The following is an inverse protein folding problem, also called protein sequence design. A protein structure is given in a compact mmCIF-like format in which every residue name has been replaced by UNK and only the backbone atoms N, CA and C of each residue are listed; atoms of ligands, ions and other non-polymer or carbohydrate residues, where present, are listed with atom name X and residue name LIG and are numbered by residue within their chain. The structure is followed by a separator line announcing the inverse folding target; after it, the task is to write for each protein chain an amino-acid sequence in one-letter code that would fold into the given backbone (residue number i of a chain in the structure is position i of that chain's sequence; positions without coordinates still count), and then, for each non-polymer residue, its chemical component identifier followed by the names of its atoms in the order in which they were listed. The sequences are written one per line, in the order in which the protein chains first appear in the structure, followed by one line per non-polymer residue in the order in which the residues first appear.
data_IF_567479375183
#
_entry.id   IF_567479375183
#
_cell.length_a   1.000
_cell.length_b   1.000
_cell.length_c   1.000
_cell.angle_alpha   90.00
_cell.angle_beta   90.00
_cell.angle_gamma   90.00
#
_symmetry.space_group_name_H-M   'P 1'
#
loop_
_entity.id
_entity.type
_entity.pdbx_description
1 polymer ?
#
# COMPACT_ATOMS: atom_id res chain seq x y z
N UNK A 1 -12.89 1.07 -12.76
CA UNK A 1 -11.99 0.21 -12.62
C UNK A 1 -13.40 -1.18 -12.42
N UNK A 2 -12.92 -2.38 -13.33
CA UNK A 2 -14.10 -3.12 -12.77
C UNK A 2 -13.39 -4.07 -11.37
N UNK A 3 -14.71 -4.36 -10.50
CA UNK A 3 -14.18 -5.21 -9.60
C UNK A 3 -14.35 -6.97 -9.76
N UNK A 4 -13.27 -7.69 -9.60
CA UNK A 4 -12.95 -8.90 -9.81
C UNK A 4 -13.61 -9.93 -9.21
N UNK A 5 -14.47 -9.43 -7.79
CA UNK A 5 -15.18 -9.94 -7.14
C UNK A 5 -16.75 -10.04 -7.01
N UNK A 6 -17.07 -8.90 -7.87
CA UNK A 6 -18.45 -9.00 -8.35
C UNK A 6 -18.80 -8.42 -9.97
N UNK A 7 -17.88 -8.68 -10.69
CA UNK A 7 -18.24 -8.76 -12.00
C UNK A 7 -18.79 -9.89 -12.43
N UNK A 8 -19.39 -9.72 -13.39
CA UNK A 8 -19.88 -11.41 -14.05
C UNK A 8 -18.87 -11.34 -15.54
N UNK A 9 -19.62 -11.86 -16.00
CA UNK A 9 -18.72 -12.88 -17.24
C UNK A 9 -18.34 -11.76 -18.13
N UNK A 10 -19.15 -11.26 -18.58
CA UNK A 10 -18.83 -9.73 -19.66
C UNK A 10 -18.56 -8.67 -19.32
N UNK A 11 -18.73 -8.51 -18.17
CA UNK A 11 -17.69 -7.27 -17.13
C UNK A 11 -16.20 -8.01 -17.49
N UNK A 12 -15.63 -8.45 -16.94
CA UNK A 12 -14.90 -9.46 -16.59
C UNK A 12 -14.03 -9.20 -18.28
N UNK A 13 -14.36 -10.13 -19.40
CA UNK A 13 -14.16 -9.62 -20.53
C UNK A 13 -14.13 -8.03 -21.01
N UNK A 14 -14.29 -7.42 -20.31
CA UNK A 14 -14.19 -6.16 -21.10
C UNK A 14 -12.64 -5.50 -20.58
N UNK A 15 -11.85 -6.30 -20.10
CA UNK A 15 -10.53 -5.75 -19.10
C UNK A 15 -9.69 -6.87 -20.68
N UNK A 16 -8.81 -5.56 -20.88
CA UNK A 16 -7.87 -5.96 -21.88
C UNK A 16 -6.90 -6.67 -21.43
N UNK A 17 -6.88 -8.22 -22.10
CA UNK A 17 -6.12 -8.78 -21.69
C UNK A 17 -6.73 -9.84 -20.66
N UNK A 18 -7.71 -10.17 -20.40
CA UNK A 18 -9.03 -10.80 -19.97
C UNK A 18 -9.77 -11.54 -21.00
N UNK A 19 -9.42 -13.23 -21.86
CA UNK A 19 -10.44 -13.76 -22.64
C UNK A 19 -11.52 -14.22 -21.66
N UNK A 20 -12.55 -15.11 -22.47
CA UNK A 20 -13.41 -15.90 -21.91
C UNK A 20 -12.69 -17.05 -20.78
N UNK A 21 -11.85 -17.58 -20.97
CA UNK A 21 -11.78 -19.17 -20.53
C UNK A 21 -11.21 -18.45 -19.31
N UNK A 22 -10.21 -17.15 -19.05
CA UNK A 22 -9.94 -16.69 -17.76
C UNK A 22 -10.94 -15.95 -17.31
N UNK A 23 -12.02 -15.65 -17.36
CA UNK A 23 -13.17 -14.52 -17.13
C UNK A 23 -13.89 -15.51 -16.41
N UNK A 24 -13.84 -16.93 -17.34
CA UNK A 24 -14.57 -18.32 -16.20
C UNK A 24 -13.26 -18.29 -14.98
N UNK A 25 -12.64 -18.59 -15.31
CA UNK A 25 -11.27 -19.31 -14.07
C UNK A 25 -11.74 -18.14 -13.05
N UNK A 26 -11.51 -16.71 -13.23
CA UNK A 26 -11.90 -16.34 -11.83
C UNK A 26 -12.87 -16.39 -11.21
N UNK A 27 -14.67 -16.57 -12.21
CA UNK A 27 -15.53 -16.29 -11.64
C UNK A 27 -15.73 -17.91 -10.58
N UNK A 28 -15.22 -19.07 -11.06
CA UNK A 28 -14.82 -20.31 -10.60
C UNK A 28 -13.87 -20.37 -9.07
N UNK A 29 -12.95 -19.40 -9.15
CA UNK A 29 -11.77 -19.56 -8.58
C UNK A 29 -12.80 -19.36 -7.18
N UNK A 30 -13.18 -17.77 -7.53
CA UNK A 30 -14.34 -16.78 -6.23
C UNK A 30 -15.09 -17.81 -5.48
N UNK A 31 -16.03 -18.49 -6.03
CA UNK A 31 -16.51 -19.50 -5.75
C UNK A 31 -16.35 -20.30 -5.03
N UNK A 32 -15.23 -21.11 -5.76
CA UNK A 32 -15.12 -22.17 -4.94
C UNK A 32 -13.70 -21.74 -3.75
N UNK A 33 -12.97 -20.76 -3.81
CA UNK A 33 -12.13 -20.49 -2.81
C UNK A 33 -12.29 -19.37 -1.89
N UNK A 34 -13.78 -18.27 -2.50
CA UNK A 34 -14.23 -16.84 -1.85
C UNK A 34 -13.41 -16.03 -2.15
N UNK A 35 -13.76 -14.85 -1.97
CA UNK A 35 -13.46 -13.45 -2.53
C UNK A 35 -12.03 -13.07 -2.53
N UNK A 36 -11.43 -12.55 -3.63
CA UNK A 36 -9.72 -12.17 -3.56
C UNK A 36 -9.44 -11.03 -2.73
N UNK A 37 -8.53 -11.12 -1.95
CA UNK A 37 -8.24 -10.02 -0.98
C UNK A 37 -7.32 -8.74 -1.53
N UNK A 38 -6.19 -9.60 -2.74
CA UNK A 38 -5.39 -8.71 -3.47
C UNK A 38 -5.78 -9.34 -4.83
N UNK A 39 -5.54 -8.43 -5.92
CA UNK A 39 -5.64 -8.44 -7.05
C UNK A 39 -4.04 -9.66 -7.24
N UNK A 40 -3.09 -9.04 -6.50
CA UNK A 40 -1.76 -10.25 -6.55
C UNK A 40 -2.48 -12.04 -6.29
N UNK A 41 -3.59 -12.05 -5.67
CA UNK A 41 -4.49 -13.59 -5.63
C UNK A 41 -4.78 -14.04 -6.85
N UNK A 42 -4.80 -13.36 -8.27
CA UNK A 42 -4.95 -13.30 -9.91
C UNK A 42 -4.14 -14.14 -10.02
N UNK A 43 -2.97 -14.39 -9.52
CA UNK A 43 -1.62 -15.11 -9.66
C UNK A 43 -1.88 -16.84 -9.92
N UNK A 44 -2.97 -17.10 -9.67
CA UNK A 44 -3.15 -18.44 -8.63
C UNK A 44 -4.29 -18.43 -9.92
N UNK A 45 -4.97 -17.48 -10.77
CA UNK A 45 -5.62 -17.93 -11.77
C UNK A 45 -4.88 -18.36 -13.83
N UNK A 46 -5.09 -19.89 -13.91
CA UNK A 46 -4.07 -19.85 -15.12
C UNK A 46 -4.48 -18.79 -16.27
N UNK A 47 -3.46 -18.87 -17.03
CA UNK A 47 -3.38 -17.43 -17.66
C UNK A 47 -3.16 -15.89 -17.53
N UNK A 48 -3.27 -16.03 -16.17
CA UNK A 48 -2.70 -14.77 -15.55
C UNK A 48 -1.78 -14.44 -14.83
N UNK A 49 -0.21 -14.44 -15.83
CA UNK A 49 1.34 -14.45 -15.10
C UNK A 49 1.25 -13.18 -14.75
N UNK A 50 2.44 -12.45 -14.32
CA UNK A 50 3.01 -11.64 -13.58
C UNK A 50 3.02 -10.33 -14.64
N UNK A 51 3.39 -10.74 -15.30
CA UNK A 51 3.12 -9.59 -16.77
C UNK A 51 1.75 -9.04 -17.44
N UNK A 52 0.64 -10.18 -16.86
CA UNK A 52 -0.51 -9.91 -17.61
C UNK A 52 -1.06 -8.64 -16.61
N UNK A 53 -1.22 -9.36 -14.99
CA UNK A 53 -1.56 -8.96 -14.03
C UNK A 53 -0.80 -7.66 -13.92
N UNK A 54 -0.28 -7.27 -14.29
CA UNK A 54 0.40 -5.84 -14.17
C UNK A 54 0.01 -5.00 -15.35
N UNK A 55 -0.39 -5.34 -16.30
CA UNK A 55 -1.29 -4.98 -17.50
C UNK A 55 -2.71 -4.44 -17.39
N UNK A 56 -3.35 -5.83 -16.50
CA UNK A 56 -4.79 -5.61 -16.21
C UNK A 56 -4.62 -4.67 -14.84
N UNK A 57 -3.79 -4.75 -13.89
CA UNK A 57 -3.99 -3.73 -13.09
C UNK A 57 -4.75 -2.69 -12.50
N UNK A 58 -4.08 -1.58 -13.70
CA UNK A 58 -5.50 -0.38 -14.02
C UNK A 58 -6.29 -0.15 -14.30
N UNK A 59 -6.84 -1.46 -15.10
CA UNK A 59 -8.48 -1.62 -14.92
C UNK A 59 -9.26 -1.89 -13.88
N UNK A 60 -8.93 -2.80 -13.00
CA UNK A 60 -9.28 -3.71 -12.23
C UNK A 60 -8.92 -3.58 -10.37
N UNK A 61 -10.17 -3.94 -9.80
CA UNK A 61 -9.82 -3.91 -8.07
C UNK A 61 -10.24 -5.02 -7.88
N UNK A 62 -9.64 -5.33 -6.28
CA UNK A 62 -10.76 -6.53 -5.45
C UNK A 62 -11.29 -6.01 -4.33
N UNK A 63 -11.61 -4.44 -4.49
CA UNK A 63 -12.52 -3.55 -4.15
C UNK A 63 -12.20 -3.02 -2.64
N UNK A 64 -12.55 -2.45 -1.80
CA UNK A 64 -12.05 -1.71 -0.64
C UNK A 64 -11.05 -2.38 -0.12
N UNK A 65 -9.66 -1.45 0.33
CA UNK A 65 -8.31 -2.24 1.15
C UNK A 65 -8.13 -3.37 -0.55
N UNK A 66 -7.93 -3.52 -1.50
CA UNK A 66 -7.12 -3.87 -2.42
C UNK A 66 -5.69 -3.35 -2.64
N UNK A 67 -5.89 -1.92 -2.50
CA UNK A 67 -4.37 -0.88 -2.72
C UNK A 67 -3.68 -1.05 -1.13
N UNK A 68 -4.31 -1.64 -0.46
CA UNK A 68 -3.57 -1.46 1.09
C UNK A 68 -2.24 -2.65 1.23
N UNK A 69 -1.32 -1.96 1.40
CA UNK A 69 -0.41 -2.98 1.36
C UNK A 69 0.27 -2.62 3.22
N UNK A 70 1.03 -3.59 3.42
CA UNK A 70 1.91 -3.35 4.30
C UNK A 70 3.21 -2.32 4.13
N UNK A 71 3.51 -1.88 4.74
CA UNK A 71 4.54 -0.96 4.49
C UNK A 71 5.65 -0.76 5.55
N UNK A 72 6.62 -1.16 5.70
CA UNK A 72 7.64 -1.01 6.45
C UNK A 72 8.14 0.45 6.51
N UNK A 73 8.19 1.15 7.42
CA UNK A 73 8.81 3.05 7.38
C UNK A 73 9.84 2.47 8.48
N UNK A 74 11.26 2.76 7.61
CA UNK A 74 12.66 2.94 8.49
C UNK A 74 12.99 4.68 8.34
N UNK A 75 13.52 4.89 9.51
CA UNK A 75 14.33 5.56 9.79
C UNK A 75 15.09 6.56 10.61
N UNK A 76 16.50 6.92 10.30
CA UNK A 76 17.51 6.85 10.57
C UNK A 76 17.65 8.41 11.16
N UNK A 77 17.80 9.33 12.17
CA UNK A 77 18.01 10.39 12.82
C UNK A 77 19.26 10.68 12.56
N UNK A 78 20.27 10.36 12.51
CA UNK A 78 21.89 10.42 11.97
C UNK A 78 21.87 10.70 10.72
N UNK A 79 21.49 10.14 9.61
CA UNK A 79 21.54 10.34 8.68
C UNK A 79 20.79 11.92 8.01
N UNK A 80 20.38 12.48 8.78
CA UNK A 80 19.45 13.90 9.01
C UNK A 80 20.43 14.91 10.01
N UNK A 81 21.57 14.69 9.96
CA UNK A 81 22.41 15.51 11.10
C UNK A 81 21.41 15.50 12.37
N UNK A 82 20.41 14.54 12.93
CA UNK A 82 19.36 15.12 13.96
C UNK A 82 19.79 14.42 15.13
N UNK A 83 20.01 15.04 16.28
CA UNK A 83 19.94 15.11 17.78
C UNK A 83 18.74 13.77 17.69
N UNK A 84 18.86 12.88 18.32
CA UNK A 84 17.97 11.24 18.71
C UNK A 84 16.59 12.18 19.48
N UNK A 85 15.35 11.86 18.34
CA UNK A 85 14.37 12.43 18.93
C UNK A 85 13.95 11.84 19.70
N UNK A 86 12.61 12.05 21.07
CA UNK A 86 12.29 11.45 21.76
C UNK A 86 10.65 10.96 20.93
N UNK A 87 10.25 11.09 19.75
CA UNK A 87 9.26 10.46 19.65
C UNK A 87 8.94 10.91 17.96
N UNK A 88 8.41 10.25 16.98
CA UNK A 88 8.57 9.92 15.79
C UNK A 88 7.34 9.07 15.14
N UNK A 89 6.93 10.06 13.97
CA UNK A 89 5.22 9.56 13.50
C UNK A 89 5.22 10.08 12.06
N UNK A 90 4.28 8.96 11.40
CA UNK A 90 4.20 9.18 10.44
C UNK A 90 3.14 10.49 10.19
N UNK A 91 3.09 11.33 9.14
CA UNK A 91 1.89 12.26 8.66
C UNK A 91 1.64 12.17 7.14
N UNK A 92 0.46 12.07 6.62
CA UNK A 92 0.54 12.38 5.22
C UNK A 92 -1.78 11.71 4.65
N UNK A 93 -1.55 11.01 3.70
CA UNK A 93 -2.63 11.12 3.29
C UNK A 93 -3.54 10.26 3.73
N UNK A 94 -2.98 9.28 4.63
CA UNK A 94 -3.57 8.39 5.79
C UNK A 94 -3.92 8.91 7.26
N UNK A 95 -3.79 10.00 6.87
CA UNK A 95 -4.43 11.12 8.83
C UNK A 95 -4.77 12.33 8.16
N UNK A 96 -5.14 12.69 7.00
CA UNK A 96 -5.35 13.58 6.08
C UNK A 96 -4.26 14.84 6.42
N UNK A 97 -2.62 14.84 6.37
CA UNK A 97 -1.73 15.76 7.39
C UNK A 97 -1.83 16.78 8.22
N UNK A 98 -2.51 16.01 8.86
CA UNK A 98 -2.71 16.13 10.44
C UNK A 98 -1.30 16.22 11.31
N UNK A 99 -0.29 17.12 11.53
CA UNK A 99 0.68 16.97 12.02
C UNK A 99 0.75 16.74 13.23
N UNK A 100 -0.37 17.12 14.06
CA UNK A 100 -0.64 16.47 15.23
C UNK A 100 -1.58 15.24 15.59
N UNK A 101 -2.22 14.39 14.69
CA UNK A 101 -2.23 13.04 14.60
C UNK A 101 -1.13 12.10 14.67
N UNK A 102 -0.88 11.66 15.87
CA UNK A 102 0.31 10.62 16.19
C UNK A 102 0.02 9.15 16.12
N UNK A 103 -1.40 8.68 15.10
CA UNK A 103 -1.90 7.43 14.87
C UNK A 103 -0.74 6.66 14.43
N UNK A 104 0.09 7.02 13.74
CA UNK A 104 1.05 6.18 13.31
C UNK A 104 2.41 6.44 13.50
N UNK A 105 2.74 5.91 14.79
CA UNK A 105 3.77 6.33 15.60
C UNK A 105 5.09 5.37 15.08
N UNK A 106 6.36 5.64 14.87
CA UNK A 106 7.12 4.43 14.55
C UNK A 106 7.68 4.56 16.08
N UNK A 107 8.66 2.78 16.16
CA UNK A 107 9.48 2.93 17.46
C UNK A 107 10.65 2.60 17.41
N UNK A 108 11.66 2.92 18.27
CA UNK A 108 12.65 2.89 18.19
C UNK A 108 13.30 1.17 18.27
N UNK A 109 14.13 0.87 17.17
CA UNK A 109 14.79 -0.31 17.07
C UNK A 109 15.97 -0.41 17.80
N UNK A 110 16.79 -1.36 17.29
CA UNK A 110 17.97 -1.81 17.39
C UNK A 110 18.77 -1.05 16.94
N UNK A 111 19.99 -0.33 17.26
CA UNK A 111 20.81 1.13 16.43
C UNK A 111 19.39 1.91 16.58
N UNK A 112 20.03 3.16 16.08
CA UNK A 112 19.28 4.74 16.06
C UNK A 112 17.94 4.79 15.30
N UNK A 113 17.66 3.45 14.81
CA UNK A 113 16.93 3.64 13.84
C UNK A 113 15.54 3.40 13.93
N UNK A 114 14.69 4.16 13.72
CA UNK A 114 12.85 4.20 13.91
C UNK A 114 12.28 3.21 13.24
N UNK A 115 11.44 2.55 13.61
CA UNK A 115 10.98 1.56 12.30
C UNK A 115 9.60 1.20 12.82
N UNK A 116 8.50 0.87 11.93
CA UNK A 116 6.86 0.25 12.32
C UNK A 116 6.89 -0.19 10.94
N UNK A 117 6.12 -1.10 10.83
CA UNK A 117 4.73 -1.51 9.32
C UNK A 117 3.50 -1.09 9.77
N UNK A 118 3.13 -0.41 8.26
CA UNK A 118 2.03 -0.12 8.46
C UNK A 118 0.96 -0.43 7.11
N UNK A 119 -0.16 -0.94 7.68
CA UNK A 119 -1.18 -0.89 6.22
C UNK A 119 -1.76 0.66 5.32
N UNK A 120 -1.14 0.84 4.55
CA UNK A 120 -0.89 1.95 3.34
C UNK A 120 -1.33 1.72 2.65
N UNK A 121 -2.35 2.72 2.01
CA UNK A 121 -2.66 2.24 0.44
C UNK A 121 -1.96 2.82 -0.13
N UNK A 122 -1.70 1.93 -1.55
CA UNK A 122 -0.42 2.02 -2.32
C UNK A 122 -0.51 3.66 -3.09
N UNK A 123 0.88 3.93 -3.09
CA UNK A 123 0.95 5.54 -3.81
C UNK A 123 0.53 6.30 -2.29
N UNK A 124 -0.18 6.39 -1.38
CA UNK A 124 0.14 7.07 0.20
C UNK A 124 1.40 7.95 0.04
N UNK A 125 1.21 9.00 0.36
CA UNK A 125 1.79 9.50 0.37
C UNK A 125 2.45 10.10 1.72
N UNK A 126 3.40 10.59 2.16
CA UNK A 126 3.72 10.62 3.90
C UNK A 126 5.38 11.14 4.20
N UNK A 127 5.10 12.09 5.08
CA UNK A 127 6.26 12.83 5.84
C UNK A 127 6.76 12.42 7.07
N UNK A 128 7.82 12.01 7.65
CA UNK A 128 8.06 11.37 9.27
C UNK A 128 8.28 12.88 10.14
N UNK A 129 7.48 13.29 10.81
CA UNK A 129 7.59 14.14 12.67
C UNK A 129 8.34 13.72 13.31
N UNK A 130 9.12 14.63 13.77
CA UNK A 130 10.18 14.03 14.89
C UNK A 130 9.50 15.44 16.36
N UNK A 131 9.31 15.01 17.22
CA UNK A 131 9.10 16.09 18.04
C UNK A 131 8.21 16.98 17.85
N UNK A 132 7.11 17.32 17.66
CA UNK A 132 6.52 18.23 16.71
C UNK A 132 4.93 17.80 16.43
N UNK A 133 4.06 18.93 16.38
CA UNK A 133 3.02 18.90 15.95
C UNK A 133 2.49 19.96 15.47
N UNK A 134 3.48 20.19 14.23
CA UNK A 134 2.93 21.70 13.74
C UNK A 134 3.71 21.74 12.35
N UNK A 135 3.64 22.00 11.56
CA UNK A 135 4.35 22.11 10.24
C UNK A 135 5.62 23.76 10.64
N UNK A 136 4.69 24.42 11.48
CA UNK A 136 6.12 25.56 11.38
C UNK A 136 7.25 25.31 12.15
N UNK A 137 7.39 24.11 12.45
CA UNK A 137 8.62 23.84 13.28
C UNK A 137 9.96 23.08 12.64
N UNK A 138 10.01 23.42 11.49
CA UNK A 138 10.88 22.80 10.50
C UNK A 138 11.35 21.15 11.27
N UNK A 139 10.29 20.60 11.93
CA UNK A 139 10.59 19.28 12.86
C UNK A 139 10.05 18.01 11.80
N UNK A 140 10.30 17.88 10.44
CA UNK A 140 10.23 17.08 9.56
C UNK A 140 10.87 16.78 8.30
N UNK A 141 11.24 15.27 7.82
CA UNK A 141 12.05 15.11 7.09
C UNK A 141 11.13 14.68 6.08
N UNK A 142 11.13 14.75 4.87
CA UNK A 142 10.41 14.84 3.68
C UNK A 142 10.82 13.23 3.10
N UNK A 143 9.95 11.84 2.61
CA UNK A 143 10.43 10.95 1.62
C UNK A 143 9.38 10.41 0.95
N UNK A 144 9.26 11.58 -0.74
CA UNK A 144 8.51 11.15 -1.53
C UNK A 144 8.75 9.60 -1.76
N UNK A 145 8.03 8.57 -1.27
CA UNK A 145 7.64 7.14 -1.84
C UNK A 145 8.74 6.79 -2.34
N UNK A 146 10.11 6.95 -2.21
CA UNK A 146 11.40 5.75 -2.92
C UNK A 146 12.17 5.11 -2.32
N UNK A 147 11.91 4.56 -0.62
CA UNK A 147 12.65 3.54 0.35
C UNK A 147 11.56 2.70 0.64
N UNK A 148 10.78 2.45 0.16
CA UNK A 148 9.58 0.73 -0.24
C UNK A 148 10.38 -0.41 0.10
N UNK A 149 10.71 -1.08 1.25
CA UNK A 149 11.19 -2.21 1.89
C UNK A 149 10.05 -2.64 1.65
N UNK A 150 9.32 -3.13 0.80
CA UNK A 150 7.87 -4.11 0.51
C UNK A 150 8.63 -5.47 0.69
N UNK A 151 8.51 -6.09 2.04
CA UNK A 151 9.12 -7.55 2.00
C UNK A 151 7.80 -8.29 1.68
#
# INVERSE_FOLDING_TARGET
MININTANLKELQNVKGIGQKTAESIIEYRNNNGEFSYLRDLLEINGIGAKTLESIKPQITAGEGDDIKNTTIEFNPEEYDLDQPEQVHLVGSMNNWDPADKSYPLKKGEGEVWKNTFKLKEGAEYKIMYDSSSWEEDKHVGYYGSNLVVE
#
